data_IF_379128578480
#
_entry.id   IF_379128578480
#
_cell.length_a   1.000
_cell.length_b   1.000
_cell.length_c   1.000
_cell.angle_alpha   90.00
_cell.angle_beta   90.00
_cell.angle_gamma   90.00
#
_symmetry.space_group_name_H-M   'P 1'
#
loop_
_entity.id
_entity.type
_entity.pdbx_description
1 polymer ?
#
# COMPACT_ATOMS: atom_id res chain seq x y z
N UNK A 1 13.68 6.24 -17.33
CA UNK A 1 13.42 6.05 -19.17
C UNK A 1 11.84 5.09 -19.20
N UNK A 2 11.74 3.99 -18.50
CA UNK A 2 10.30 3.48 -19.28
C UNK A 2 9.24 3.91 -18.69
N UNK A 3 9.30 4.97 -17.09
CA UNK A 3 8.09 5.37 -17.12
C UNK A 3 7.26 6.60 -17.88
N UNK A 4 8.43 7.06 -18.76
CA UNK A 4 8.22 8.19 -19.17
C UNK A 4 7.75 7.76 -20.62
N UNK A 5 8.06 6.51 -20.90
CA UNK A 5 7.41 6.17 -22.09
C UNK A 5 6.04 5.37 -22.00
N UNK A 6 6.18 5.01 -20.82
CA UNK A 6 4.25 4.89 -20.36
C UNK A 6 3.37 5.32 -20.33
N UNK A 7 3.68 6.58 -19.89
CA UNK A 7 3.01 7.90 -19.75
C UNK A 7 2.85 8.79 -21.14
N UNK A 8 3.59 8.90 -21.82
CA UNK A 8 3.57 9.03 -23.19
C UNK A 8 2.69 8.95 -24.20
N UNK A 9 2.64 7.26 -24.02
CA UNK A 9 1.59 6.35 -24.65
C UNK A 9 0.26 5.79 -23.82
N UNK A 10 -0.19 6.67 -22.42
CA UNK A 10 -0.82 6.37 -21.50
C UNK A 10 -1.34 5.07 -21.45
N UNK A 11 0.04 4.11 -21.32
CA UNK A 11 0.12 2.43 -20.81
C UNK A 11 -0.25 2.83 -19.42
N UNK A 12 -0.99 2.12 -19.15
CA UNK A 12 -1.40 2.05 -17.44
C UNK A 12 0.08 0.94 -17.28
N UNK A 13 1.17 1.54 -16.64
CA UNK A 13 2.26 0.64 -16.23
C UNK A 13 1.79 -0.27 -14.90
N UNK A 14 1.30 0.45 -14.12
CA UNK A 14 0.81 -0.41 -13.07
C UNK A 14 0.44 -2.00 -13.09
N UNK A 15 -0.42 -1.80 -14.24
CA UNK A 15 -1.31 -3.67 -14.30
C UNK A 15 -0.29 -4.04 -15.32
N UNK A 16 1.25 -3.50 -15.81
CA UNK A 16 1.84 -4.32 -16.22
C UNK A 16 2.90 -4.99 -15.43
N UNK A 17 3.42 -3.88 -14.66
CA UNK A 17 4.25 -4.53 -13.24
C UNK A 17 3.53 -5.26 -12.49
N UNK A 18 1.77 -5.30 -12.30
CA UNK A 18 1.08 -6.40 -11.60
C UNK A 18 0.83 -7.57 -12.29
N UNK A 19 0.91 -7.50 -14.08
CA UNK A 19 0.95 -8.75 -14.78
C UNK A 19 2.10 -9.88 -14.37
N UNK A 20 3.37 -8.57 -14.51
CA UNK A 20 4.66 -9.57 -14.41
C UNK A 20 4.78 -10.38 -13.02
N UNK A 21 4.17 -9.64 -11.87
CA UNK A 21 4.69 -10.14 -10.46
C UNK A 21 3.68 -11.17 -10.48
N UNK A 22 2.34 -11.29 -10.88
CA UNK A 22 1.20 -11.94 -10.44
C UNK A 22 1.66 -13.62 -11.52
N UNK A 23 2.54 -13.40 -12.29
CA UNK A 23 2.94 -14.59 -12.96
C UNK A 23 3.96 -15.69 -12.24
N UNK A 24 3.60 -15.87 -11.43
CA UNK A 24 4.08 -17.22 -10.16
C UNK A 24 3.20 -18.15 -10.80
N UNK A 25 3.94 -18.98 -11.22
CA UNK A 25 3.46 -20.10 -11.51
C UNK A 25 3.11 -21.25 -10.13
N UNK A 26 2.05 -21.15 -9.26
CA UNK A 26 1.67 -21.84 -8.24
C UNK A 26 2.84 -23.14 -7.79
N UNK A 27 2.84 -23.98 -9.05
CA UNK A 27 3.51 -25.18 -8.77
C UNK A 27 4.94 -25.34 -8.81
N UNK A 28 5.58 -23.85 -8.47
CA UNK A 28 6.83 -24.08 -8.37
C UNK A 28 7.13 -22.63 -7.11
N UNK A 29 5.87 -22.44 -6.77
CA UNK A 29 5.76 -21.51 -5.30
C UNK A 29 6.23 -22.02 -4.39
N UNK A 30 6.11 -23.22 -3.80
CA UNK A 30 6.60 -24.43 -2.49
C UNK A 30 7.95 -24.38 -2.85
N UNK A 31 8.45 -25.00 -4.28
CA UNK A 31 9.60 -24.96 -4.19
C UNK A 31 10.41 -24.00 -4.21
N UNK A 32 10.19 -22.93 -3.99
CA UNK A 32 10.85 -21.42 -4.01
C UNK A 32 11.00 -21.02 -2.73
N UNK A 33 10.03 -21.06 -1.67
CA UNK A 33 9.81 -20.23 -0.40
C UNK A 33 10.35 -21.68 0.52
N UNK A 34 10.88 -22.67 0.03
CA UNK A 34 11.29 -23.92 0.78
C UNK A 34 13.01 -23.73 0.70
N UNK A 35 13.15 -22.95 -0.49
CA UNK A 35 15.04 -22.87 -0.53
C UNK A 35 15.56 -21.72 1.19
N UNK A 36 16.44 -22.45 1.39
CA UNK A 36 17.43 -21.85 2.33
C UNK A 36 18.14 -20.49 1.67
N UNK A 37 18.15 -19.34 1.77
CA UNK A 37 18.99 -18.29 1.37
C UNK A 37 20.27 -18.81 1.26
N UNK A 38 20.89 -18.02 0.19
CA UNK A 38 22.38 -18.35 -0.01
C UNK A 38 23.53 -17.27 1.64
N UNK A 39 24.45 -17.68 1.68
CA UNK A 39 25.24 -16.90 2.27
C UNK A 39 25.71 -15.64 2.04
N UNK A 40 25.25 -15.52 0.57
CA UNK A 40 25.38 -13.57 0.35
C UNK A 40 24.31 -13.20 0.47
N UNK A 41 23.37 -13.79 0.78
CA UNK A 41 21.75 -13.31 0.87
C UNK A 41 21.58 -13.02 2.32
N UNK A 42 22.10 -14.07 2.67
CA UNK A 42 22.21 -13.77 4.76
C UNK A 42 23.09 -12.65 5.11
N UNK A 43 24.37 -12.39 4.62
CA UNK A 43 25.52 -11.39 4.81
C UNK A 43 24.45 -10.05 4.73
N UNK A 44 24.52 -10.03 2.71
CA UNK A 44 23.50 -8.92 2.41
C UNK A 44 22.38 -8.28 3.63
N UNK A 45 21.52 -9.06 3.91
CA UNK A 45 20.44 -8.74 5.06
C UNK A 45 21.10 -8.55 6.61
N UNK A 46 22.25 -9.18 6.86
CA UNK A 46 22.92 -8.90 8.06
C UNK A 46 23.06 -6.97 8.07
N UNK A 47 24.22 -6.85 6.55
CA UNK A 47 24.89 -5.62 6.40
C UNK A 47 23.33 -4.80 6.38
N UNK A 48 22.65 -5.14 5.70
CA UNK A 48 21.40 -3.78 6.05
C UNK A 48 20.57 -3.57 7.40
N UNK A 49 20.47 -5.22 8.20
CA UNK A 49 19.61 -4.85 9.17
C UNK A 49 21.08 -3.85 10.11
N UNK A 50 22.61 -4.07 9.91
CA UNK A 50 23.47 -3.34 11.07
C UNK A 50 23.23 -1.70 10.45
N UNK A 51 23.37 -1.59 9.66
CA UNK A 51 23.44 0.00 8.71
C UNK A 51 22.05 0.28 8.79
N UNK A 52 20.94 -0.09 9.57
CA UNK A 52 19.50 0.24 9.40
C UNK A 52 19.29 1.83 10.39
N UNK A 53 18.93 2.58 9.71
CA UNK A 53 19.19 4.34 10.08
C UNK A 53 17.60 4.39 10.54
N UNK A 54 17.49 4.16 12.30
CA UNK A 54 16.63 4.27 13.09
C UNK A 54 15.77 5.21 12.85
N UNK A 55 16.46 6.37 12.43
CA UNK A 55 15.44 7.96 12.15
C UNK A 55 14.82 7.56 11.13
N UNK A 56 14.78 7.51 10.06
CA UNK A 56 14.10 7.00 8.87
C UNK A 56 12.08 6.20 9.14
N UNK A 57 12.87 5.20 10.23
CA UNK A 57 11.25 4.64 11.08
C UNK A 57 10.57 5.65 11.72
N UNK A 58 11.36 6.52 12.70
CA UNK A 58 10.93 7.69 13.30
C UNK A 58 10.18 8.52 12.69
N UNK A 59 11.08 9.05 11.57
CA UNK A 59 10.55 9.98 10.19
C UNK A 59 9.51 9.53 9.90
N UNK A 60 8.78 8.63 9.65
CA UNK A 60 7.71 7.34 8.79
C UNK A 60 6.99 7.55 9.71
N UNK A 61 7.09 7.06 11.12
CA UNK A 61 5.33 7.06 12.23
C UNK A 61 5.28 8.53 12.32
N UNK A 62 6.59 9.68 12.80
CA UNK A 62 5.37 11.00 12.53
C UNK A 62 4.82 11.36 11.74
N UNK A 63 5.19 11.01 10.21
CA UNK A 63 4.37 11.56 8.91
C UNK A 63 2.97 11.01 8.55
N UNK A 64 3.31 9.74 9.66
CA UNK A 64 2.21 8.38 9.46
C UNK A 64 0.76 9.10 10.28
N UNK A 65 1.18 9.37 11.95
CA UNK A 65 0.46 10.20 12.79
C UNK A 65 -0.13 11.47 11.98
N UNK A 66 1.05 12.40 11.78
CA UNK A 66 0.78 13.66 11.41
C UNK A 66 -0.70 14.05 10.32
N UNK A 67 -0.55 13.08 9.11
CA UNK A 67 -1.66 12.82 8.14
C UNK A 67 -2.86 11.99 8.85
N UNK A 68 -2.52 10.77 10.09
CA UNK A 68 -4.12 10.00 10.19
C UNK A 68 -4.60 11.15 11.59
N UNK A 69 -4.04 12.32 12.27
CA UNK A 69 -5.00 13.20 12.77
C UNK A 69 -5.05 14.34 12.36
N UNK A 70 -5.06 14.40 11.48
CA UNK A 70 -5.82 15.33 10.55
C UNK A 70 -7.00 14.73 9.34
N UNK A 71 -6.63 13.08 9.57
CA UNK A 71 -7.69 12.73 8.14
C UNK A 71 -9.19 13.11 9.04
N UNK A 72 -10.22 13.13 8.35
CA UNK A 72 -11.60 13.03 8.82
C UNK A 72 -11.53 11.63 10.21
N UNK A 73 -12.35 11.63 10.80
CA UNK A 73 -12.75 10.51 11.90
C UNK A 73 -12.98 9.38 11.42
N UNK A 74 -14.43 9.81 10.08
CA UNK A 74 -15.00 8.87 9.47
C UNK A 74 -13.96 8.46 8.54
N UNK A 75 -12.74 8.52 8.52
CA UNK A 75 -11.57 7.61 7.47
C UNK A 75 -11.64 6.56 8.33
N UNK A 76 -12.10 5.54 7.64
CA UNK A 76 -11.77 4.25 7.94
C UNK A 76 -10.03 3.82 7.64
N UNK A 77 -9.14 4.52 8.63
CA UNK A 77 -7.93 3.60 8.53
C UNK A 77 -8.02 2.93 9.59
N UNK A 78 -7.09 1.45 8.74
CA UNK A 78 -6.78 0.52 9.44
C UNK A 78 -5.67 0.66 10.30
N UNK A 79 -5.79 -0.37 11.42
CA UNK A 79 -5.01 -0.37 12.48
C UNK A 79 -5.06 1.14 13.14
N UNK A 80 -6.10 1.88 13.37
CA UNK A 80 -5.98 3.04 14.18
C UNK A 80 -6.12 2.65 15.70
N UNK A 81 -6.77 1.78 16.15
CA UNK A 81 -6.85 1.32 17.44
C UNK A 81 -5.45 0.77 17.96
N UNK A 82 -4.12 0.36 17.08
CA UNK A 82 -3.02 0.06 17.55
C UNK A 82 -2.19 0.89 18.24
N UNK A 83 -1.67 0.70 19.60
CA UNK A 83 -0.82 1.41 20.58
C UNK A 83 0.65 1.75 19.38
N UNK A 84 0.71 1.11 18.96
CA UNK A 84 2.12 0.88 18.04
C UNK A 84 1.47 1.34 16.63
N UNK A 85 2.44 2.07 15.62
CA UNK A 85 2.35 1.92 14.26
C UNK A 85 3.62 2.35 12.96
N UNK A 86 3.92 1.46 12.78
CA UNK A 86 5.20 1.32 11.49
C UNK A 86 4.76 2.49 10.37
N UNK A 87 3.77 2.50 9.98
CA UNK A 87 3.10 2.88 8.95
C UNK A 87 4.12 2.78 7.42
N UNK A 88 4.12 1.51 7.18
CA UNK A 88 4.54 0.78 5.95
C UNK A 88 3.98 1.06 5.01
N UNK A 89 2.46 0.97 5.20
CA UNK A 89 1.44 1.36 4.03
C UNK A 89 0.88 1.72 4.68
N UNK A 90 -0.24 3.06 4.44
CA UNK A 90 -1.30 3.98 4.72
C UNK A 90 -2.61 3.45 3.74
N UNK A 91 -3.45 2.75 4.70
CA UNK A 91 -4.40 2.33 3.76
C UNK A 91 -5.70 3.01 4.35
N UNK A 92 -6.33 3.51 3.62
CA UNK A 92 -7.92 4.09 3.88
C UNK A 92 -8.65 3.37 2.84
N UNK A 93 -9.72 3.28 3.73
CA UNK A 93 -11.25 2.64 2.26
C UNK A 93 -11.52 4.13 2.15
N UNK A 94 -12.29 3.93 0.50
CA UNK A 94 -12.63 4.84 -0.03
C UNK A 94 -13.77 4.20 -1.14
N UNK A 95 -15.07 4.45 -1.14
CA UNK A 95 -16.27 4.03 -2.07
C UNK A 95 -15.95 4.09 -3.50
N UNK A 96 -15.03 5.41 -3.86
CA UNK A 96 -15.34 5.85 -4.88
C UNK A 96 -13.45 6.16 -5.26
N UNK A 97 -12.86 5.16 -5.18
CA UNK A 97 -11.47 5.11 -5.23
C UNK A 97 -10.91 5.39 -6.39
N UNK A 98 -11.11 4.95 -7.61
CA UNK A 98 -11.09 5.70 -9.21
C UNK A 98 -10.48 7.25 -8.92
N UNK A 99 -11.81 7.73 -8.30
CA UNK A 99 -11.84 9.59 -8.39
C UNK A 99 -10.80 9.71 -7.64
N UNK A 100 -10.66 9.34 -5.93
CA UNK A 100 -9.69 9.29 -5.29
C UNK A 100 -8.25 9.59 -5.92
N UNK A 101 -8.00 8.14 -6.43
CA UNK A 101 -6.71 7.98 -6.84
C UNK A 101 -6.25 8.96 -8.34
N UNK A 102 -7.01 9.27 -9.32
CA UNK A 102 -7.28 10.17 -9.87
C UNK A 102 -6.85 11.17 -9.51
N UNK A 103 -7.83 11.97 -8.90
CA UNK A 103 -7.43 13.44 -8.06
C UNK A 103 -6.02 13.49 -7.09
N UNK A 104 -5.36 12.57 -6.78
CA UNK A 104 -4.32 12.36 -5.61
C UNK A 104 -3.36 12.60 -6.87
N UNK A 105 -3.31 11.39 -8.00
CA UNK A 105 -2.20 11.37 -9.32
C UNK A 105 -2.49 12.70 -9.89
N UNK A 106 -2.78 13.37 -9.62
CA UNK A 106 -3.11 15.14 -10.79
C UNK A 106 -2.25 15.85 -10.28
N UNK A 107 -2.79 15.57 -8.94
CA UNK A 107 -2.03 16.48 -7.55
C UNK A 107 -0.29 15.95 -7.47
N UNK A 108 0.33 14.89 -8.45
CA UNK A 108 1.65 14.27 -7.61
C UNK A 108 1.76 13.40 -6.63
N UNK A 109 0.63 13.15 -6.10
CA UNK A 109 0.42 11.83 -5.06
C UNK A 109 0.41 10.70 -5.95
N UNK A 110 1.51 9.68 -5.15
CA UNK A 110 1.56 8.13 -6.24
C UNK A 110 0.53 7.34 -5.04
N UNK A 111 -0.30 7.44 -5.18
CA UNK A 111 -1.69 6.42 -4.77
C UNK A 111 -1.84 5.64 -5.56
N UNK A 112 -2.38 4.19 -4.92
CA UNK A 112 -3.08 2.96 -5.58
C UNK A 112 -3.74 2.10 -5.33
N UNK A 113 -4.62 1.90 -5.72
CA UNK A 113 -5.42 0.45 -5.03
C UNK A 113 -4.98 -0.39 -5.84
N UNK A 114 -6.07 -1.90 -5.26
CA UNK A 114 -5.73 -3.11 -6.03
C UNK A 114 -4.17 -3.40 -5.75
N UNK A 115 -3.34 -2.90 -5.48
CA UNK A 115 -2.10 -3.46 -4.86
C UNK A 115 -2.07 -4.53 -4.85
N UNK A 116 -1.81 -5.20 -5.12
CA UNK A 116 -1.76 -6.45 -6.05
C UNK A 116 -0.89 -7.92 -5.48
N UNK A 117 -0.43 -7.71 -4.11
CA UNK A 117 0.20 -9.02 -3.48
C UNK A 117 -0.69 -9.36 -2.60
N UNK A 118 -1.54 -8.76 -1.97
CA UNK A 118 -2.47 -9.18 -0.73
C UNK A 118 -3.51 -9.90 -1.23
N UNK A 119 -3.73 -10.99 -0.98
CA UNK A 119 -4.96 -12.01 -2.00
C UNK A 119 -5.80 -12.21 -0.65
N UNK A 120 -6.86 -12.17 -0.72
CA UNK A 120 -8.02 -13.05 0.54
C UNK A 120 -7.63 -14.41 0.53
N UNK A 121 -7.30 -15.29 1.52
CA UNK A 121 -7.18 -16.59 1.71
C UNK A 121 -8.67 -17.18 1.46
N UNK A 122 -9.05 -18.12 0.38
CA UNK A 122 -10.29 -18.66 0.17
C UNK A 122 -10.13 -19.75 1.41
N UNK A 123 -11.37 -19.97 1.18
CA UNK A 123 -11.57 -21.59 2.71
C UNK A 123 -11.13 -22.55 1.61
N UNK A 124 -10.54 -23.35 2.19
CA UNK A 124 -10.36 -24.80 1.73
C UNK A 124 -11.37 -26.18 2.70
N UNK A 125 -12.50 -26.50 1.61
CA UNK A 125 -12.90 -27.35 2.37
C UNK A 125 -14.57 -27.28 2.01
N UNK A 126 -15.42 -28.13 3.01
CA UNK A 126 -16.74 -28.07 2.58
C UNK A 126 -17.83 -26.71 3.37
N UNK A 127 -16.95 -26.90 4.44
CA UNK A 127 -17.64 -25.42 5.16
C UNK A 127 -16.79 -24.14 4.41
N UNK A 128 -17.01 -23.79 3.49
CA UNK A 128 -16.52 -22.66 2.36
C UNK A 128 -17.57 -21.12 3.42
N UNK A 129 -16.65 -20.55 4.51
CA UNK A 129 -16.77 -19.46 5.02
C UNK A 129 -16.44 -18.56 3.70
N UNK A 130 -16.87 -17.77 2.72
CA UNK A 130 -16.15 -16.54 1.92
C UNK A 130 -15.73 -15.69 3.00
N UNK A 131 -14.50 -15.56 2.08
CA UNK A 131 -13.57 -14.24 3.07
C UNK A 131 -14.56 -12.71 2.37
N UNK A 132 -15.62 -12.88 2.57
CA UNK A 132 -16.60 -11.74 1.69
C UNK A 132 -16.07 -10.18 2.33
N UNK A 133 -15.84 -10.28 3.72
CA UNK A 133 -15.34 -9.18 3.90
C UNK A 133 -13.44 -8.51 4.17
N UNK A 134 -13.00 -9.92 4.00
CA UNK A 134 -11.85 -9.53 3.26
C UNK A 134 -11.57 -8.83 1.81
N UNK A 135 -12.28 -9.57 1.38
CA UNK A 135 -12.93 -8.98 -0.21
C UNK A 135 -13.63 -7.89 -0.43
N UNK A 136 -14.30 -7.46 0.20
CA UNK A 136 -14.83 -6.06 0.37
C UNK A 136 -13.74 -5.00 1.00
N UNK A 137 -13.01 -5.65 1.92
CA UNK A 137 -12.07 -4.74 2.33
C UNK A 137 -11.01 -4.32 1.09
N UNK A 138 -10.35 -5.30 0.85
CA UNK A 138 -9.40 -5.24 -0.52
C UNK A 138 -9.88 -4.45 -1.73
N UNK A 139 -11.15 -4.61 -2.29
CA UNK A 139 -11.85 -4.21 -3.22
C UNK A 139 -12.20 -2.47 -2.72
N UNK A 140 -12.40 -1.84 -1.61
CA UNK A 140 -12.34 -0.20 -1.05
C UNK A 140 -11.07 0.13 -0.71
N UNK A 141 -10.64 -0.63 -0.49
CA UNK A 141 -8.62 0.23 -0.26
C UNK A 141 -8.44 1.00 -0.88
N UNK A 142 -7.68 2.22 -0.58
CA UNK A 142 -6.49 2.73 -1.35
C UNK A 142 -5.19 3.31 -0.65
N UNK A 143 -4.18 2.88 -0.92
CA UNK A 143 -2.96 3.40 0.13
C UNK A 143 -2.11 4.51 -0.49
N UNK A 144 -2.51 5.65 0.70
CA UNK A 144 -1.73 6.50 0.52
C UNK A 144 -0.56 6.94 0.82
N UNK A 145 0.76 7.25 -0.36
CA UNK A 145 1.99 7.55 -0.53
C UNK A 145 2.07 8.47 1.16
N UNK A 146 2.48 7.89 2.07
CA UNK A 146 2.92 8.16 3.41
C UNK A 146 3.96 8.32 3.84
N UNK A 147 5.14 8.82 3.80
CA UNK A 147 6.69 8.83 4.04
C UNK A 147 7.50 9.62 4.63
N UNK A 148 8.35 9.91 5.37
CA UNK A 148 9.40 10.67 5.93
C UNK A 148 10.12 12.00 4.49
N UNK A 149 10.41 11.68 3.64
CA UNK A 149 10.51 12.25 2.45
C UNK A 149 9.44 13.35 2.11
N UNK A 150 8.32 12.98 2.17
CA UNK A 150 6.87 14.17 1.76
C UNK A 150 7.26 15.66 2.60
N UNK A 151 7.32 16.39 2.06
CA UNK A 151 7.26 18.25 3.44
C UNK A 151 6.00 17.88 3.41
N UNK A 152 6.14 18.63 4.85
CA UNK A 152 4.66 18.63 5.57
C UNK A 152 4.06 19.45 4.59
N UNK A 153 3.50 20.24 4.18
CA UNK A 153 2.70 21.15 3.15
C UNK A 153 1.98 20.15 2.24
N UNK A 154 2.68 18.93 1.64
CA UNK A 154 2.52 18.43 0.54
C UNK A 154 0.95 17.28 1.62
N UNK A 155 1.49 16.93 2.63
CA UNK A 155 0.52 16.60 3.61
C UNK A 155 -1.17 17.11 3.85
N UNK A 156 -0.85 17.97 3.62
CA UNK A 156 -1.80 18.99 4.00
C UNK A 156 -2.66 18.97 2.62
N UNK A 157 -2.22 19.14 1.33
CA UNK A 157 -2.72 19.35 0.16
C UNK A 157 -3.81 17.50 0.52
N UNK A 158 -2.64 16.81 0.59
CA UNK A 158 -3.07 15.08 0.34
C UNK A 158 -4.07 15.04 1.14
N UNK A 159 -4.12 15.39 2.26
CA UNK A 159 -5.27 15.53 3.15
C UNK A 159 -6.47 16.26 3.01
N UNK A 160 -6.02 17.37 2.58
CA UNK A 160 -7.57 17.71 2.16
C UNK A 160 -8.46 17.27 0.63
N UNK A 161 -7.38 16.81 -0.40
CA UNK A 161 -7.90 16.07 -1.27
C UNK A 161 -8.62 14.94 -0.99
N UNK A 162 -7.80 13.90 0.11
CA UNK A 162 -8.98 12.73 0.73
C UNK A 162 -10.17 13.32 1.52
N UNK A 163 -9.96 14.40 2.55
CA UNK A 163 -11.05 14.80 3.50
C UNK A 163 -12.36 14.89 1.96
N UNK A 164 -12.10 15.85 0.54
CA UNK A 164 -12.91 16.51 -0.20
C UNK A 164 -13.92 14.99 -1.05
N UNK A 165 -12.88 13.92 -1.39
CA UNK A 165 -13.19 13.02 -2.06
C UNK A 165 -13.18 11.87 -1.90
N UNK A 166 -13.26 11.09 -1.04
CA UNK A 166 -12.83 9.92 -0.51
C UNK A 166 -14.50 10.11 0.47
N UNK A 167 -15.13 9.20 -0.39
CA UNK A 167 -17.04 8.91 0.48
C UNK A 167 -16.21 8.10 1.46
N UNK A 168 -16.55 8.13 2.56
CA UNK A 168 -16.28 7.20 3.56
C UNK A 168 -17.85 6.39 3.90
N UNK A 169 -17.42 5.45 4.33
CA UNK A 169 -18.78 4.69 4.75
C UNK A 169 -18.85 4.69 6.16
N UNK A 170 -20.17 5.58 6.99
CA UNK A 170 -21.10 5.59 7.67
C UNK A 170 -21.11 4.14 8.42
#
# INVERSE_FOLDING_TARGET
MYIFFCRLFRIDYDALIISAVRNFKLSDFFKLIRQSPCTSQLQFLKYRLSTMNKNHLLGRINAGNYVRDRLNRDSNIHGVFNETHTYWLFPIKSKNKQKLVSKLRSNGFDATFNSSQLNPIEATGENQLTPNECITYMVNTVYLPVYESIPEKKFDTLISIVNQTADFQK
#
